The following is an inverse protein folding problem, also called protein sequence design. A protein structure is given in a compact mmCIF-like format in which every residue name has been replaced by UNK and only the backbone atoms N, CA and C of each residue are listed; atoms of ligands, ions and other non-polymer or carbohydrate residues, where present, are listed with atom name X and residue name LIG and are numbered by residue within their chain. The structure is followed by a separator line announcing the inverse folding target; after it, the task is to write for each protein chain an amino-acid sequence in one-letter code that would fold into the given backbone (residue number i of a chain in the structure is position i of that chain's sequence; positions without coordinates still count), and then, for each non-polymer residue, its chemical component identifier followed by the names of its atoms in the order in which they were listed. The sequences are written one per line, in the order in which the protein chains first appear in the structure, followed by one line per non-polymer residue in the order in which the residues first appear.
data_IF_747563387054
#
_entry.id   IF_747563387054
#
_cell.length_a   1.000
_cell.length_b   1.000
_cell.length_c   1.000
_cell.angle_alpha   90.00
_cell.angle_beta   90.00
_cell.angle_gamma   90.00
#
_symmetry.space_group_name_H-M   'P 1'
#
loop_
_entity.id
_entity.type
_entity.pdbx_description
1 polymer ?
#
# COMPACT_ATOMS: atom_id res chain seq x y z
N UNK A 1 -9.80 7.34 -3.75
CA UNK A 1 -8.29 7.45 -3.81
C UNK A 1 -8.07 8.33 -2.06
N UNK A 2 -8.44 9.29 -2.54
CA UNK A 2 -8.93 10.16 -0.93
C UNK A 2 -8.41 9.23 0.50
N UNK A 3 -9.38 8.46 0.72
CA UNK A 3 -9.47 7.94 1.58
C UNK A 3 -8.17 7.10 2.20
N UNK A 4 -8.00 6.32 0.76
CA UNK A 4 -6.61 5.52 0.81
C UNK A 4 -5.56 6.40 1.19
N UNK A 5 -5.29 7.27 0.44
CA UNK A 5 -4.01 8.07 0.39
C UNK A 5 -3.86 8.82 2.00
N UNK A 6 -5.13 8.71 2.56
CA UNK A 6 -5.05 9.45 4.03
C UNK A 6 -4.95 8.61 5.62
N UNK A 7 -5.36 7.48 4.71
CA UNK A 7 -4.96 6.00 5.45
C UNK A 7 -3.51 5.72 5.49
N UNK A 8 -3.10 6.06 4.29
CA UNK A 8 -1.24 5.53 4.17
C UNK A 8 -0.52 6.44 4.92
N UNK A 9 -0.80 7.91 4.86
CA UNK A 9 -0.05 9.21 5.34
C UNK A 9 -0.51 8.69 6.89
N UNK A 10 -1.66 8.41 7.58
CA UNK A 10 -2.11 8.34 8.77
C UNK A 10 -1.47 7.20 9.34
N UNK A 11 -0.50 6.43 8.60
CA UNK A 11 -0.50 5.45 9.44
C UNK A 11 1.34 5.38 9.12
N UNK A 12 1.68 6.09 8.30
CA UNK A 12 3.43 6.17 8.30
C UNK A 12 3.64 7.47 9.59
N UNK A 13 2.40 8.22 9.82
CA UNK A 13 3.07 9.39 10.89
C UNK A 13 3.00 8.82 12.13
N UNK A 14 1.76 8.09 12.42
CA UNK A 14 1.26 7.21 13.68
C UNK A 14 2.57 5.96 14.17
N UNK A 15 3.30 5.39 13.29
CA UNK A 15 4.39 4.77 13.61
C UNK A 15 5.63 5.93 13.74
N UNK A 16 5.81 6.98 13.30
CA UNK A 16 6.94 7.64 13.48
C UNK A 16 6.84 8.19 15.00
N UNK A 17 5.84 8.59 15.36
CA UNK A 17 4.83 9.27 16.96
C UNK A 17 5.18 7.73 17.67
N UNK A 18 5.03 6.67 17.30
CA UNK A 18 5.13 5.52 18.34
C UNK A 18 6.12 5.47 18.33
N UNK A 19 7.28 5.37 17.10
CA UNK A 19 8.24 4.80 17.83
C UNK A 19 9.57 6.11 18.36
N UNK A 20 8.96 7.30 18.17
CA UNK A 20 9.51 8.21 19.25
C UNK A 20 8.99 8.21 20.63
N UNK A 21 7.66 7.70 20.79
CA UNK A 21 7.35 7.18 21.99
C UNK A 21 8.15 6.48 22.92
N UNK A 22 8.32 5.15 22.13
CA UNK A 22 9.19 3.76 22.36
C UNK A 22 10.67 4.37 23.46
N UNK A 23 10.97 5.54 22.89
CA UNK A 23 12.41 5.98 23.54
C UNK A 23 13.29 6.01 22.24
N UNK A 24 12.96 5.52 21.03
CA UNK A 24 14.24 5.22 19.71
C UNK A 24 14.50 6.60 19.27
N UNK A 25 15.64 7.15 19.24
CA UNK A 25 15.94 8.16 18.38
C UNK A 25 15.44 8.47 17.38
N UNK A 26 15.14 9.66 17.02
CA UNK A 26 14.82 10.36 15.50
C UNK A 26 15.65 9.59 14.20
N UNK A 27 16.62 9.20 14.65
CA UNK A 27 17.94 8.61 13.94
C UNK A 27 17.23 7.11 13.33
N UNK A 28 17.09 6.58 14.17
CA UNK A 28 16.40 5.24 13.82
C UNK A 28 15.17 5.11 13.61
N UNK A 29 13.79 6.26 14.03
CA UNK A 29 12.90 6.23 13.13
C UNK A 29 13.18 6.70 11.96
N UNK A 30 13.91 6.76 11.34
CA UNK A 30 14.43 7.17 9.61
C UNK A 30 13.88 5.38 9.32
N UNK A 31 15.11 4.72 9.74
CA UNK A 31 15.65 3.35 9.48
C UNK A 31 14.02 2.52 8.64
N UNK A 32 13.17 2.70 9.82
CA UNK A 32 11.49 2.19 9.76
C UNK A 32 11.23 2.78 8.43
N UNK A 33 11.13 3.93 8.08
CA UNK A 33 10.28 4.57 6.75
C UNK A 33 11.17 4.05 5.92
N UNK A 34 12.60 4.12 5.99
CA UNK A 34 13.64 3.48 4.66
C UNK A 34 13.50 1.87 3.95
N UNK A 35 13.28 1.04 5.22
CA UNK A 35 12.52 -0.10 5.52
C UNK A 35 11.23 -0.51 4.92
N UNK A 36 10.37 0.22 5.21
CA UNK A 36 8.47 0.28 4.52
C UNK A 36 9.13 0.91 3.22
N UNK A 37 9.84 1.73 2.71
CA UNK A 37 9.69 2.28 1.10
C UNK A 37 10.37 0.82 0.35
N UNK A 38 11.77 0.62 0.81
CA UNK A 38 12.47 -0.59 0.13
C UNK A 38 10.97 -2.10 -0.12
N UNK A 39 10.81 -2.10 0.92
CA UNK A 39 9.36 -3.32 1.02
C UNK A 39 8.82 -3.06 0.49
N UNK A 40 8.02 -2.03 0.43
CA UNK A 40 6.80 -1.19 -0.71
C UNK A 40 7.62 -1.36 -2.55
N UNK A 41 8.36 -1.17 -2.24
CA UNK A 41 8.86 -1.27 -3.97
C UNK A 41 9.33 -3.26 -3.99
N UNK A 42 9.72 -3.79 -3.31
CA UNK A 42 10.10 -5.41 -3.88
C UNK A 42 8.26 -5.95 -4.15
N UNK A 43 7.32 -4.99 -3.03
CA UNK A 43 6.09 -5.65 -2.97
C UNK A 43 5.42 -5.21 -4.70
N UNK A 44 5.67 -4.56 -5.17
CA UNK A 44 5.20 -3.76 -6.45
C UNK A 44 5.99 -4.73 -7.46
N UNK A 45 7.16 -4.88 -7.35
CA UNK A 45 7.90 -5.58 -8.41
C UNK A 45 7.76 -7.03 -8.22
N UNK A 46 7.44 -7.70 -7.13
CA UNK A 46 6.57 -9.03 -6.96
C UNK A 46 5.51 -9.42 -8.08
N UNK A 47 4.34 -8.13 -7.88
CA UNK A 47 3.37 -8.06 -8.06
C UNK A 47 3.27 -7.96 -9.56
N UNK A 48 4.37 -7.56 -10.21
CA UNK A 48 4.34 -7.55 -11.98
C UNK A 48 4.98 -9.02 -12.67
N UNK A 49 5.17 -9.97 -11.49
CA UNK A 49 5.39 -11.40 -11.78
C UNK A 49 4.17 -11.85 -11.68
N UNK A 50 3.09 -11.67 -10.70
CA UNK A 50 2.06 -12.53 -9.89
C UNK A 50 0.71 -11.98 -11.06
N UNK A 51 0.73 -10.92 -11.46
CA UNK A 51 -0.49 -10.55 -12.83
C UNK A 51 -0.07 -12.02 -14.07
N UNK A 52 1.47 -11.94 -14.13
CA UNK A 52 1.82 -12.38 -15.63
C UNK A 52 1.14 -13.84 -15.50
N UNK A 53 1.26 -14.39 -14.42
CA UNK A 53 0.56 -15.83 -14.42
C UNK A 53 -0.92 -16.27 -14.07
N UNK A 54 -1.56 -14.95 -14.05
CA UNK A 54 -2.83 -15.21 -14.17
C UNK A 54 -3.60 -16.53 -12.92
N UNK A 55 -2.77 -16.49 -11.95
CA UNK A 55 -2.97 -17.44 -11.27
C UNK A 55 -4.09 -17.07 -9.86
N UNK A 56 -4.30 -15.44 -9.73
CA UNK A 56 -5.55 -15.05 -9.04
C UNK A 56 -6.44 -13.97 -9.10
N UNK A 57 -7.91 -14.84 -8.77
CA UNK A 57 -8.27 -13.04 -9.08
C UNK A 57 -8.24 -12.21 -8.11
N UNK A 58 -8.35 -10.63 -8.68
CA UNK A 58 -7.73 -9.68 -8.28
C UNK A 58 -8.82 -9.39 -7.01
N UNK A 59 -9.50 -9.76 -7.18
CA UNK A 59 -10.92 -9.30 -6.08
C UNK A 59 -10.50 -10.11 -4.81
N UNK A 60 -10.34 -11.52 -5.05
CA UNK A 60 -9.94 -12.00 -3.58
C UNK A 60 -8.82 -11.83 -3.21
N UNK A 61 -7.21 -11.61 -3.84
CA UNK A 61 -6.32 -11.03 -3.48
C UNK A 61 -5.90 -10.04 -2.59
N UNK A 62 -6.84 -8.86 -3.12
CA UNK A 62 -7.12 -7.22 -2.36
C UNK A 62 -7.64 -7.96 -0.76
N UNK A 63 -9.22 -8.37 -1.04
CA UNK A 63 -9.35 -8.46 0.42
C UNK A 63 -8.57 -9.56 1.83
N UNK A 64 -7.91 -10.31 1.06
CA UNK A 64 -6.90 -10.85 1.82
C UNK A 64 -5.84 -10.33 2.43
N UNK A 65 -5.06 -9.79 1.31
CA UNK A 65 -3.98 -8.66 1.60
C UNK A 65 -4.61 -7.93 2.56
N UNK A 66 -5.74 -6.64 2.28
CA UNK A 66 -6.07 -6.16 3.40
C UNK A 66 -6.60 -6.54 5.11
N UNK A 67 -7.40 -7.81 5.05
CA UNK A 67 -7.67 -8.38 6.26
C UNK A 67 -5.73 -8.87 6.94
N UNK A 68 -4.81 -9.01 6.20
CA UNK A 68 -3.68 -9.71 6.98
C UNK A 68 -3.33 -8.20 7.38
N UNK A 69 -2.86 -7.19 6.47
CA UNK A 69 -2.71 -5.79 6.84
C UNK A 69 -3.14 -4.63 7.83
N UNK A 70 -4.74 -5.13 8.06
CA UNK A 70 -5.39 -5.02 9.24
C UNK A 70 -5.08 -5.75 10.72
N UNK A 71 -4.88 -6.81 10.74
CA UNK A 71 -3.53 -8.15 11.82
C UNK A 71 -2.79 -7.60 12.07
N UNK A 72 -2.08 -7.04 10.84
CA UNK A 72 -0.58 -6.17 11.53
C UNK A 72 -0.82 -5.10 12.14
N UNK A 73 -1.38 -3.93 11.91
CA UNK A 73 -1.52 -2.63 12.77
C UNK A 73 -2.23 -2.87 13.75
N UNK A 74 -3.13 -4.42 14.19
CA UNK A 74 -3.84 -4.82 15.74
C UNK A 74 -2.55 -5.38 16.39
N UNK A 75 -1.91 -6.10 15.47
CA UNK A 75 -1.05 -6.67 16.71
C UNK A 75 0.25 -5.83 16.97
N UNK A 76 0.74 -4.68 16.18
CA UNK A 76 1.33 -3.45 16.58
C UNK A 76 1.46 -2.98 18.28
N UNK A 77 0.81 -3.03 19.11
CA UNK A 77 0.00 -2.77 20.13
C UNK A 77 0.71 -3.86 21.09
N UNK A 78 0.71 -4.94 20.60
CA UNK A 78 0.94 -6.18 21.88
C UNK A 78 2.12 -6.37 22.10
N UNK A 79 3.63 -5.54 21.27
CA UNK A 79 4.81 -5.72 21.57
C UNK A 79 5.37 -4.48 21.48
N UNK A 80 5.76 -3.90 22.56
CA UNK A 80 7.22 -3.11 22.19
C UNK A 80 8.77 -3.17 22.21
N UNK A 81 9.11 -4.28 21.03
CA UNK A 81 10.51 -4.42 20.81
C UNK A 81 10.56 -3.50 19.48
N UNK A 82 11.52 -2.72 19.31
CA UNK A 82 11.74 -2.10 18.06
C UNK A 82 12.32 -3.33 16.87
N UNK A 83 12.65 -4.29 17.22
CA UNK A 83 12.80 -5.50 16.16
C UNK A 83 11.94 -6.41 15.60
N UNK A 84 10.68 -6.23 16.14
CA UNK A 84 9.11 -6.79 16.38
C UNK A 84 8.47 -5.57 14.99
N UNK A 85 8.90 -4.09 15.58
CA UNK A 85 8.21 -3.05 14.70
C UNK A 85 9.12 -2.87 13.56
N UNK A 86 10.09 -3.44 13.30
CA UNK A 86 10.82 -3.47 11.97
C UNK A 86 9.66 -4.35 11.21
N UNK A 87 10.01 -5.20 11.81
CA UNK A 87 9.37 -6.56 11.01
C UNK A 87 8.15 -6.34 10.02
N UNK A 88 7.17 -5.82 11.21
CA UNK A 88 5.56 -5.62 11.11
C UNK A 88 5.89 -4.27 9.86
N UNK A 89 6.55 -3.10 9.76
CA UNK A 89 6.96 -2.20 8.94
C UNK A 89 6.85 -2.67 7.53
N UNK A 90 7.91 -3.83 7.60
CA UNK A 90 8.43 -4.86 6.04
C UNK A 90 7.37 -5.56 5.98
N UNK A 91 6.45 -6.16 6.71
CA UNK A 91 5.52 -6.89 5.98
C UNK A 91 4.36 -5.61 5.54
N UNK A 92 4.19 -5.15 6.52
CA UNK A 92 3.17 -4.17 6.24
C UNK A 92 3.07 -3.09 4.74
N UNK A 93 4.78 -2.74 4.43
CA UNK A 93 5.14 -2.44 2.93
C UNK A 93 5.22 -3.34 2.26
N UNK A 94 5.57 -4.51 2.29
CA UNK A 94 5.33 -5.59 0.86
C UNK A 94 4.08 -6.20 0.35
N UNK A 95 2.69 -5.51 1.62
CA UNK A 95 1.41 -6.25 1.16
C UNK A 95 0.87 -4.77 0.57
N UNK A 96 1.08 -3.06 1.00
CA UNK A 96 0.77 -2.48 0.27
C UNK A 96 1.31 -2.30 -0.96
N UNK A 97 2.30 -2.50 -1.32
CA UNK A 97 2.57 -2.14 -2.99
C UNK A 97 1.59 -2.94 -3.68
N UNK A 98 1.66 -4.07 -4.00
CA UNK A 98 0.63 -4.81 -4.30
C UNK A 98 -0.60 -3.75 -4.93
N UNK A 99 -1.49 -3.45 -3.31
CA UNK A 99 -2.95 -2.64 -3.27
C UNK A 99 -2.23 -1.74 -4.10
N UNK A 100 -1.29 -0.74 -3.92
CA UNK A 100 -1.48 0.67 -4.87
C UNK A 100 -1.99 0.33 -5.88
N UNK A 101 -0.90 -0.98 -7.05
CA UNK A 101 -0.64 -1.37 -8.13
C UNK A 101 -2.34 -1.80 -8.48
N UNK A 102 -2.72 -2.37 -7.69
CA UNK A 102 -4.17 -3.03 -8.26
C UNK A 102 -5.28 -2.04 -8.29
N UNK A 103 -5.08 -0.80 -7.26
CA UNK A 103 -5.81 0.29 -7.43
C UNK A 103 -5.71 0.94 -8.36
N UNK A 104 -4.50 1.37 -8.88
CA UNK A 104 -3.94 2.39 -10.38
C UNK A 104 -4.28 1.23 -11.17
N UNK A 105 -4.34 0.08 -11.51
CA UNK A 105 -4.72 -0.79 -12.09
C UNK A 105 -6.48 -0.87 -12.51
N UNK A 106 -7.29 -0.71 -11.70
CA UNK A 106 -8.84 -0.49 -11.90
C UNK A 106 -8.94 0.64 -12.51
N UNK A 107 -8.04 2.12 -12.13
CA UNK A 107 -8.18 3.32 -12.89
C UNK A 107 -8.13 3.70 -14.00
N UNK A 108 -6.80 2.56 -14.84
CA UNK A 108 -6.64 2.77 -16.08
C UNK A 108 -7.95 2.68 -17.15
N UNK A 109 -8.96 1.64 -17.09
CA UNK A 109 -9.60 1.03 -17.89
C UNK A 109 -11.21 1.78 -17.47
N UNK A 110 -11.05 3.50 -16.78
CA UNK A 110 -12.61 4.00 -15.87
C UNK A 110 -11.52 5.11 -16.88
N UNK A 111 -10.29 5.44 -16.70
CA UNK A 111 -9.63 6.89 -17.77
C UNK A 111 -10.10 6.92 -19.02
N UNK A 112 -9.65 5.30 -19.42
CA UNK A 112 -9.89 5.10 -20.91
C UNK A 112 -11.13 5.34 -21.56
N UNK A 113 -11.71 4.72 -20.22
CA UNK A 113 -13.74 4.95 -20.84
C UNK A 113 -14.07 6.13 -21.29
N UNK A 114 -13.33 7.30 -20.35
CA UNK A 114 -13.89 8.49 -19.80
C UNK A 114 -13.43 9.31 -21.06
N UNK A 115 -12.26 8.68 -21.53
CA UNK A 115 -11.45 9.76 -22.63
C UNK A 115 -12.16 9.01 -23.70
N UNK A 116 -12.70 8.13 -23.97
CA UNK A 116 -13.70 7.90 -25.21
C UNK A 116 -14.66 8.13 -25.16
N UNK A 117 -15.32 8.18 -24.26
CA UNK A 117 -16.67 9.07 -23.82
C UNK A 117 -16.34 10.54 -24.05
N UNK A 118 -15.44 10.88 -23.44
CA UNK A 118 -15.24 12.72 -24.21
C UNK A 118 -14.97 12.68 -25.57
N UNK A 119 -14.18 11.99 -26.04
CA UNK A 119 -14.13 11.69 -27.65
C UNK A 119 -15.30 11.75 -28.42
N UNK A 120 -16.04 10.93 -28.19
CA UNK A 120 -17.00 10.34 -28.91
C UNK A 120 -18.32 11.43 -28.85
N UNK A 121 -18.35 12.35 -27.46
CA UNK A 121 -19.01 13.15 -27.49
C UNK A 121 -18.80 14.93 -28.50
N UNK A 122 -17.73 14.82 -28.54
CA UNK A 122 -16.67 15.77 -29.68
C UNK A 122 -16.95 15.81 -30.86
N UNK A 123 -16.68 14.22 -31.66
CA UNK A 123 -17.00 13.54 -32.80
C UNK A 123 -18.52 13.72 -33.15
N UNK A 124 -19.43 13.60 -32.33
CA UNK A 124 -20.61 13.86 -32.74
C UNK A 124 -21.19 15.44 -32.67
N UNK A 125 -20.35 16.42 -32.91
CA UNK A 125 -21.09 17.47 -32.67
C UNK A 125 -20.35 18.47 -33.74
N UNK A 126 -19.45 17.90 -34.40
CA UNK A 126 -19.30 18.20 -36.28
C UNK A 126 -19.66 17.39 -36.83
#
# INVERSE_FOLDING_TARGET
MAVYAFLFVGVLTIIIDYAVDQGVSHDDGKFLIIGFSVADLIGRLGFGQVIDKKLVKIKNYSGVTMLLMGTLVAALPLKKSFNFMMVVMCMYGLLQGPLVLVLVLVERPLCFQFLLATTWTRARSQ
#
